data_IF_349029269932
#
_entry.id   IF_349029269932
#
_cell.length_a   1.000
_cell.length_b   1.000
_cell.length_c   1.000
_cell.angle_alpha   90.00
_cell.angle_beta   90.00
_cell.angle_gamma   90.00
#
_symmetry.space_group_name_H-M   'P 1'
#
loop_
_entity.id
_entity.type
_entity.pdbx_description
1 polymer ?
#
# COMPACT_ATOMS: atom_id res chain seq x y z
N UNK A 1 14.82 -25.62 7.13
CA UNK A 1 13.18 -25.29 6.67
C UNK A 1 12.38 -26.33 7.00
N UNK A 2 11.24 -25.35 7.48
CA UNK A 2 9.74 -25.92 7.56
C UNK A 2 9.47 -26.59 6.65
N UNK A 3 8.31 -27.75 7.14
CA UNK A 3 7.96 -29.09 6.16
C UNK A 3 6.84 -27.77 5.59
N UNK A 4 6.24 -27.93 4.39
CA UNK A 4 5.36 -27.19 3.26
C UNK A 4 4.09 -28.15 4.23
N UNK A 5 3.06 -27.07 4.22
CA UNK A 5 1.57 -28.52 4.50
C UNK A 5 0.83 -28.79 3.45
N UNK A 6 0.26 -29.58 3.63
CA UNK A 6 -0.63 -30.63 1.99
C UNK A 6 -0.80 -29.14 1.54
N UNK A 7 -1.80 -28.26 1.94
CA UNK A 7 -2.22 -27.29 0.79
C UNK A 7 -1.00 -26.39 0.09
N UNK A 8 -0.21 -25.85 1.25
CA UNK A 8 0.83 -25.29 -0.05
C UNK A 8 1.81 -26.20 -0.70
N UNK A 9 1.75 -27.79 -0.70
CA UNK A 9 2.52 -28.37 -1.53
C UNK A 9 1.78 -28.83 -2.76
N UNK A 10 0.31 -28.71 -2.60
CA UNK A 10 -0.64 -28.04 -3.96
C UNK A 10 -0.46 -26.69 -4.71
N UNK A 11 -0.49 -25.79 -4.10
CA UNK A 11 -0.04 -24.54 -4.75
C UNK A 11 1.23 -24.40 -5.55
N UNK A 12 2.42 -24.91 -4.52
CA UNK A 12 4.02 -24.61 -5.16
C UNK A 12 3.53 -25.98 -5.97
N UNK A 13 3.17 -27.03 -6.23
CA UNK A 13 2.87 -27.63 -7.42
C UNK A 13 2.43 -26.91 -9.02
N UNK A 14 1.26 -26.16 -8.89
CA UNK A 14 1.21 -25.02 -9.96
C UNK A 14 1.99 -24.42 -10.49
N UNK A 15 2.74 -23.95 -9.46
CA UNK A 15 3.36 -23.03 -10.01
C UNK A 15 4.84 -22.97 -10.38
N UNK A 16 5.22 -23.33 -12.01
CA UNK A 16 6.62 -23.38 -12.25
C UNK A 16 7.37 -22.74 -11.96
N UNK A 17 8.59 -23.25 -11.32
CA UNK A 17 9.70 -22.23 -10.68
C UNK A 17 10.64 -22.15 -11.53
N UNK A 18 10.88 -20.69 -11.44
CA UNK A 18 11.89 -19.76 -12.70
C UNK A 18 10.86 -19.40 -13.90
N UNK A 19 9.85 -19.66 -14.33
CA UNK A 19 8.65 -19.56 -15.54
C UNK A 19 8.47 -17.80 -14.84
N UNK A 20 8.51 -16.47 -15.86
CA UNK A 20 7.99 -15.34 -15.50
C UNK A 20 6.63 -15.60 -15.94
N UNK A 21 5.73 -15.16 -15.66
CA UNK A 21 4.16 -15.12 -16.13
C UNK A 21 4.03 -14.15 -16.63
N UNK A 22 2.87 -13.67 -17.92
CA UNK A 22 2.01 -12.04 -17.77
C UNK A 22 1.53 -11.93 -17.14
N UNK A 23 1.00 -10.76 -16.79
CA UNK A 23 0.27 -9.95 -15.51
C UNK A 23 -1.29 -10.47 -15.42
N UNK A 24 -1.92 -11.15 -16.39
CA UNK A 24 -3.26 -11.60 -16.66
C UNK A 24 -3.24 -12.99 -16.45
N UNK A 25 -2.25 -13.65 -16.49
CA UNK A 25 -1.89 -15.13 -16.32
C UNK A 25 -1.96 -15.34 -14.98
N UNK A 26 -0.53 -14.65 -14.41
CA UNK A 26 -0.45 -14.66 -13.04
C UNK A 26 -1.89 -14.30 -12.16
N UNK A 27 -2.20 -13.28 -12.33
CA UNK A 27 -3.62 -12.80 -11.92
C UNK A 27 -4.75 -13.84 -11.40
N UNK A 28 -4.85 -14.93 -12.86
CA UNK A 28 -5.66 -16.39 -12.55
C UNK A 28 -5.20 -17.10 -11.83
N UNK A 29 -3.72 -17.84 -12.15
CA UNK A 29 -3.11 -18.83 -11.21
C UNK A 29 -3.24 -18.06 -9.86
N UNK A 30 -3.12 -17.02 -9.39
CA UNK A 30 -3.35 -16.69 -8.09
C UNK A 30 -4.59 -16.90 -7.26
N UNK A 31 -5.57 -16.58 -8.15
CA UNK A 31 -7.09 -17.75 -7.59
C UNK A 31 -7.23 -19.14 -7.65
N UNK A 32 -6.77 -19.93 -8.74
CA UNK A 32 -6.42 -21.18 -8.70
C UNK A 32 -5.42 -21.83 -7.67
N UNK A 33 -4.57 -20.65 -6.62
CA UNK A 33 -3.87 -21.49 -5.74
C UNK A 33 -3.98 -20.76 -4.49
N UNK A 34 -4.82 -20.30 -4.52
CA UNK A 34 -5.57 -19.93 -3.45
C UNK A 34 -5.96 -20.68 -2.30
N UNK A 35 -6.24 -21.21 -1.62
CA UNK A 35 -6.64 -21.97 -0.62
C UNK A 35 -7.20 -21.62 0.97
N UNK A 36 -7.26 -20.59 0.78
CA UNK A 36 -7.55 -19.63 1.88
C UNK A 36 -9.02 -19.80 2.68
N UNK A 37 -9.27 -19.77 3.65
CA UNK A 37 -11.05 -19.98 3.63
C UNK A 37 -11.11 -18.45 4.15
N UNK A 38 -10.54 -17.40 4.32
CA UNK A 38 -10.84 -16.11 4.43
C UNK A 38 -10.50 -15.21 2.72
N UNK A 39 -11.13 -14.17 2.64
CA UNK A 39 -10.58 -13.01 1.71
C UNK A 39 -9.29 -12.52 2.27
N UNK A 40 -7.93 -13.07 1.31
CA UNK A 40 -7.26 -12.90 1.25
C UNK A 40 -6.78 -11.76 0.49
N UNK A 41 -5.68 -10.77 0.90
CA UNK A 41 -4.84 -9.46 0.10
C UNK A 41 -4.00 -10.37 -1.13
N UNK A 42 -4.14 -9.95 -1.63
CA UNK A 42 -3.28 -9.74 -3.30
C UNK A 42 -2.51 -8.69 -2.86
N UNK A 43 -1.03 -8.89 -2.57
CA UNK A 43 -0.05 -8.35 -2.56
C UNK A 43 1.04 -8.41 -3.94
N UNK A 44 1.75 -7.31 -4.12
CA UNK A 44 2.28 -6.82 -5.06
C UNK A 44 3.92 -6.67 -4.56
N UNK A 45 5.15 -7.33 -5.00
CA UNK A 45 6.30 -7.40 -4.69
C UNK A 45 6.75 -6.55 -5.74
N UNK A 46 7.84 -5.19 -5.41
CA UNK A 46 8.73 -4.92 -7.01
C UNK A 46 10.08 -4.64 -6.39
N UNK A 47 11.16 -5.47 -6.66
CA UNK A 47 12.55 -5.27 -6.57
C UNK A 47 13.62 -4.06 -7.54
N UNK A 48 13.65 -3.49 -6.91
CA UNK A 48 13.89 -1.88 -7.86
C UNK A 48 15.44 -2.32 -7.80
N UNK A 49 16.40 -1.49 -8.55
CA UNK A 49 17.70 -1.07 -8.46
C UNK A 49 18.00 -0.46 -8.22
N UNK A 50 17.90 0.28 -6.92
CA UNK A 50 18.16 1.07 -6.22
C UNK A 50 18.61 0.99 -5.02
N UNK A 51 19.49 2.14 -4.49
CA UNK A 51 19.85 2.08 -2.90
C UNK A 51 19.69 2.71 -1.97
N UNK A 52 18.72 2.13 -1.20
CA UNK A 52 17.62 2.60 -0.36
C UNK A 52 18.34 3.45 1.48
N UNK A 53 20.03 3.30 0.91
CA UNK A 53 20.84 4.64 1.80
C UNK A 53 20.98 5.63 1.62
N UNK A 54 20.65 5.51 0.01
CA UNK A 54 21.13 7.53 -0.31
C UNK A 54 19.65 7.51 -0.11
N UNK A 55 19.72 9.02 0.06
CA UNK A 55 18.17 9.89 0.28
C UNK A 55 17.74 10.08 -1.39
N UNK A 56 18.82 10.47 -2.41
CA UNK A 56 18.28 10.69 -3.55
C UNK A 56 17.89 9.87 -4.34
N UNK A 57 17.60 8.41 -4.08
CA UNK A 57 17.51 6.85 -4.41
C UNK A 57 16.09 6.27 -3.90
N UNK A 58 16.03 7.05 -2.81
CA UNK A 58 14.67 6.68 -2.09
C UNK A 58 13.61 7.18 -2.47
N UNK A 59 13.05 5.98 -3.55
CA UNK A 59 11.71 5.78 -3.74
C UNK A 59 10.54 5.80 -2.63
N UNK A 60 9.65 7.01 -2.93
CA UNK A 60 8.19 6.78 -1.92
C UNK A 60 6.94 7.77 -3.14
N UNK A 61 6.30 7.14 -2.83
CA UNK A 61 4.96 7.78 -3.35
C UNK A 61 3.20 7.30 -3.13
N UNK A 62 2.65 7.79 -3.86
CA UNK A 62 1.05 7.40 -3.18
C UNK A 62 0.21 7.45 -4.51
N UNK A 63 -0.59 6.38 -4.42
CA UNK A 63 -1.43 5.97 -6.00
C UNK A 63 -2.77 5.21 -5.42
N UNK A 64 -3.67 5.67 -6.12
CA UNK A 64 -4.96 5.76 -5.76
C UNK A 64 -5.44 4.56 -6.87
N UNK A 65 -5.95 3.49 -6.43
CA UNK A 65 -6.18 2.37 -7.20
C UNK A 65 -7.60 2.28 -7.89
N UNK A 66 -7.95 2.22 -8.80
CA UNK A 66 -9.14 2.43 -9.63
C UNK A 66 -10.14 1.23 -9.07
N UNK A 67 -9.87 -0.13 -8.37
CA UNK A 67 -10.81 -0.68 -7.54
C UNK A 67 -10.68 -0.59 -6.31
N UNK A 68 -10.13 0.51 -5.85
CA UNK A 68 -9.65 0.58 -4.58
C UNK A 68 -9.02 -0.79 -3.60
N UNK A 69 -9.00 -1.13 -2.41
CA UNK A 69 -8.10 -1.88 -2.26
C UNK A 69 -8.99 -3.25 -1.47
N UNK A 70 -10.09 -3.45 -1.19
CA UNK A 70 -11.51 -4.08 -1.20
C UNK A 70 -11.33 -4.26 0.41
N UNK A 71 -10.61 -3.29 1.59
CA UNK A 71 -10.42 -3.03 2.60
C UNK A 71 -11.68 -2.08 3.38
N UNK A 72 -12.84 -1.51 4.04
CA UNK A 72 -13.12 -0.55 4.77
C UNK A 72 -11.87 0.06 5.73
N UNK A 73 -11.59 1.21 4.96
CA UNK A 73 -10.35 2.03 5.78
C UNK A 73 -11.01 3.17 6.71
N UNK A 74 -10.51 2.89 8.12
CA UNK A 74 -11.36 3.59 9.02
C UNK A 74 -9.97 5.12 9.23
N UNK A 75 -10.34 6.23 9.10
CA UNK A 75 -10.16 7.58 8.65
C UNK A 75 -9.90 8.51 10.03
N UNK A 76 -8.73 8.56 10.79
CA UNK A 76 -8.99 9.60 11.41
C UNK A 76 -8.71 11.10 11.26
N UNK A 77 -9.09 12.19 11.34
CA UNK A 77 -8.99 13.33 11.05
C UNK A 77 -8.86 14.40 12.14
N UNK A 78 -7.32 14.90 12.25
CA UNK A 78 -6.75 15.70 13.37
C UNK A 78 -6.74 17.13 12.76
N UNK A 79 -8.10 18.12 12.91
CA UNK A 79 -7.53 19.40 12.65
C UNK A 79 -8.55 20.14 13.50
N UNK A 80 -8.28 21.65 13.81
CA UNK A 80 -9.38 22.68 14.26
C UNK A 80 -10.71 22.56 13.76
N UNK A 81 -11.31 22.64 15.25
CA UNK A 81 -12.51 22.93 15.27
C UNK A 81 -13.86 23.64 13.67
N UNK A 82 -13.02 24.59 13.12
CA UNK A 82 -13.31 25.12 12.38
C UNK A 82 -13.72 24.07 10.65
N UNK A 83 -12.23 22.96 10.91
CA UNK A 83 -12.78 22.08 9.35
C UNK A 83 -13.10 20.68 9.98
N UNK A 84 -13.83 20.68 11.27
CA UNK A 84 -14.52 19.16 11.67
C UNK A 84 -15.80 19.11 11.14
N UNK A 85 -16.59 20.29 10.33
CA UNK A 85 -17.90 19.74 9.99
C UNK A 85 -17.55 19.28 8.68
N UNK A 86 -16.52 19.97 7.46
CA UNK A 86 -16.09 19.47 6.21
C UNK A 86 -15.25 17.55 6.47
N UNK A 87 -14.92 17.68 7.80
CA UNK A 87 -14.27 16.53 7.73
C UNK A 87 -15.58 15.21 7.84
N UNK A 88 -16.71 15.55 8.34
CA UNK A 88 -17.08 14.52 8.79
C UNK A 88 -18.35 14.51 7.81
N UNK A 89 -18.42 15.70 7.22
CA UNK A 89 -19.35 15.88 5.73
C UNK A 89 -18.63 14.91 4.93
N UNK A 90 -16.85 14.39 4.73
CA UNK A 90 -16.24 13.92 3.46
C UNK A 90 -16.46 12.55 4.62
N UNK A 91 -17.16 11.79 5.20
CA UNK A 91 -17.19 10.67 6.12
C UNK A 91 -16.37 10.08 6.57
N UNK A 92 -15.40 10.77 7.00
CA UNK A 92 -14.58 10.04 8.10
C UNK A 92 -14.93 10.17 9.24
N UNK A 93 -14.35 8.56 9.56
CA UNK A 93 -14.92 7.58 11.00
C UNK A 93 -14.39 8.73 12.20
N UNK A 94 -13.67 9.37 12.59
CA UNK A 94 -13.20 9.77 14.31
C UNK A 94 -12.59 11.56 13.39
N UNK A 95 -12.90 12.21 13.93
CA UNK A 95 -12.73 13.69 13.87
C UNK A 95 -12.53 14.73 15.29
N UNK A 96 -11.74 15.03 15.46
CA UNK A 96 -11.48 15.68 16.69
C UNK A 96 -10.02 16.25 17.13
N UNK A 97 -9.33 16.73 17.77
CA UNK A 97 -8.03 17.27 18.03
C UNK A 97 -7.53 16.87 19.58
N UNK A 98 -7.76 17.26 20.57
CA UNK A 98 -7.62 17.33 21.94
C UNK A 98 -7.81 15.86 22.43
N UNK A 99 -8.63 15.24 22.05
CA UNK A 99 -9.80 14.10 22.45
C UNK A 99 -8.74 12.74 22.02
N UNK A 100 -8.29 13.44 20.41
CA UNK A 100 -7.92 11.89 20.09
C UNK A 100 -6.40 11.26 20.60
N UNK A 101 -5.45 12.95 20.58
CA UNK A 101 -4.11 13.22 20.84
C UNK A 101 -4.08 12.45 22.46
N UNK A 102 -5.31 13.00 22.94
CA UNK A 102 -4.83 11.56 24.41
C UNK A 102 -5.29 10.94 24.55
N UNK A 103 -5.98 9.87 23.55
CA UNK A 103 -6.63 8.55 23.04
C UNK A 103 -5.42 7.86 22.88
N UNK A 104 -4.55 8.51 21.54
CA UNK A 104 -3.50 7.90 21.08
C UNK A 104 -2.71 8.08 22.11
N UNK A 105 -2.02 8.98 23.19
CA UNK A 105 -0.98 9.06 24.29
C UNK A 105 -1.37 7.56 25.01
N UNK A 106 -2.98 7.34 25.41
CA UNK A 106 -3.06 6.30 26.21
C UNK A 106 -3.04 4.97 25.35
N UNK A 107 -2.16 5.01 24.17
CA UNK A 107 -2.12 3.60 23.77
C UNK A 107 -3.14 2.95 22.45
N UNK A 108 -3.94 3.84 22.30
CA UNK A 108 -5.10 4.08 21.32
C UNK A 108 -4.99 4.37 19.87
N UNK A 109 -5.29 3.56 18.96
CA UNK A 109 -4.54 3.25 17.50
C UNK A 109 -5.09 2.33 16.65
N UNK A 110 -6.78 2.68 16.88
CA UNK A 110 -7.50 1.55 16.18
C UNK A 110 -8.27 2.51 15.08
N UNK A 111 -7.51 2.83 14.23
CA UNK A 111 -7.31 3.39 12.75
C UNK A 111 -6.18 3.44 11.69
N UNK A 112 -6.66 3.36 10.51
CA UNK A 112 -6.16 2.39 9.35
C UNK A 112 -5.18 4.14 8.82
N UNK A 113 -5.59 5.15 8.79
CA UNK A 113 -5.02 6.63 8.25
C UNK A 113 -5.40 7.48 9.34
N UNK A 114 -4.18 8.40 9.45
CA UNK A 114 -4.43 9.29 10.27
C UNK A 114 -4.15 10.81 9.08
N UNK A 115 -5.25 11.57 9.03
CA UNK A 115 -5.07 12.49 8.31
C UNK A 115 -4.86 13.99 8.97
N UNK A 116 -4.61 15.25 9.20
CA UNK A 116 -4.12 16.22 9.77
C UNK A 116 -3.95 17.62 8.89
N UNK A 117 -4.50 18.68 9.81
CA UNK A 117 -4.11 19.45 8.97
C UNK A 117 -2.77 20.24 9.33
N UNK A 118 -1.79 21.13 8.40
CA UNK A 118 -0.84 21.46 8.82
C UNK A 118 -0.62 22.33 10.23
N UNK A 119 -1.63 22.97 10.40
CA UNK A 119 -1.86 23.87 11.59
C UNK A 119 -1.64 22.90 13.01
N UNK A 120 -2.07 21.67 13.22
CA UNK A 120 -2.02 20.73 14.45
C UNK A 120 -0.99 20.34 14.26
N UNK A 121 0.24 20.07 13.11
CA UNK A 121 0.98 18.96 13.59
C UNK A 121 2.38 19.32 14.67
N UNK A 122 2.14 20.03 14.62
CA UNK A 122 2.87 20.59 16.04
C UNK A 122 2.53 19.58 16.99
N UNK A 123 1.26 19.32 17.81
CA UNK A 123 0.92 18.44 18.69
C UNK A 123 1.18 17.29 18.18
N UNK A 124 0.24 16.68 17.14
CA UNK A 124 0.79 15.24 16.32
C UNK A 124 2.46 14.76 16.48
N UNK A 125 3.30 15.92 16.11
CA UNK A 125 4.52 15.37 16.26
C UNK A 125 5.04 14.82 17.54
N UNK A 126 4.53 15.13 18.84
CA UNK A 126 4.43 14.68 19.79
C UNK A 126 4.05 13.24 20.06
N UNK A 127 2.89 13.08 19.28
CA UNK A 127 2.93 11.38 18.74
C UNK A 127 3.63 10.60 18.33
N UNK A 128 4.75 11.35 17.82
CA UNK A 128 5.80 10.31 16.35
C UNK A 128 6.22 9.24 17.23
N UNK A 129 6.76 9.11 18.20
CA UNK A 129 6.61 7.54 19.26
C UNK A 129 6.33 6.42 19.58
N UNK A 130 4.54 7.07 18.99
CA UNK A 130 3.65 6.01 18.93
C UNK A 130 3.33 5.69 17.82
N UNK A 131 2.85 6.71 16.67
CA UNK A 131 2.71 6.67 15.15
C UNK A 131 3.38 6.29 14.54
N UNK A 132 4.99 6.40 14.67
CA UNK A 132 6.05 6.37 13.88
C UNK A 132 6.13 5.00 13.50
N UNK A 133 6.41 3.96 14.54
CA UNK A 133 6.68 2.43 14.30
C UNK A 133 4.98 1.53 13.56
N UNK A 134 4.51 2.50 13.75
CA UNK A 134 2.86 1.76 13.10
C UNK A 134 2.67 2.26 11.75
N UNK A 135 3.43 3.48 11.21
CA UNK A 135 3.49 3.78 10.15
C UNK A 135 1.90 4.64 10.38
N UNK A 136 1.91 4.76 10.77
CA UNK A 136 0.55 6.30 11.26
C UNK A 136 0.91 7.79 11.55
N UNK A 137 2.04 7.86 10.70
CA UNK A 137 2.09 8.95 10.93
C UNK A 137 2.01 9.97 10.04
N UNK A 138 1.18 11.39 9.82
CA UNK A 138 0.94 12.04 9.12
C UNK A 138 2.17 12.40 8.19
N UNK A 139 2.41 12.73 6.82
CA UNK A 139 3.29 13.15 6.48
C UNK A 139 2.82 13.97 5.07
N UNK A 140 3.20 15.06 4.61
CA UNK A 140 2.88 16.19 3.38
C UNK A 140 2.87 15.21 1.97
N UNK A 141 4.47 14.32 2.34
CA UNK A 141 4.72 14.04 1.01
C UNK A 141 3.42 12.54 0.29
N UNK A 142 2.34 11.65 1.44
CA UNK A 142 1.60 11.17 1.03
C UNK A 142 0.55 11.80 1.20
N UNK A 143 0.21 12.85 1.35
CA UNK A 143 -0.86 14.04 0.93
C UNK A 143 -1.97 13.61 2.58
N UNK A 144 -1.40 13.69 3.33
CA UNK A 144 -2.08 12.99 4.70
C UNK A 144 -1.72 14.29 5.57
N UNK A 145 -1.22 15.51 5.42
CA UNK A 145 -1.31 16.84 5.97
C UNK A 145 -1.69 17.89 4.60
N UNK A 146 -2.80 18.31 4.92
CA UNK A 146 -3.09 18.83 3.80
C UNK A 146 -4.62 20.05 4.31
N UNK A 147 -4.60 21.40 3.89
CA UNK A 147 -5.59 22.54 3.93
C UNK A 147 -7.12 21.50 3.30
N UNK A 148 -6.76 20.69 2.60
CA UNK A 148 -8.38 20.25 1.95
C UNK A 148 -8.98 18.54 2.53
N UNK A 149 -9.17 19.09 3.78
CA UNK A 149 -9.50 18.03 4.19
C UNK A 149 -10.54 16.72 3.61
N UNK A 150 -11.42 17.36 2.89
CA UNK A 150 -12.97 16.45 2.50
C UNK A 150 -12.26 15.81 1.08
N UNK A 151 -11.21 16.33 1.00
CA UNK A 151 -10.88 15.82 -0.62
C UNK A 151 -9.70 14.56 -0.12
N UNK A 152 -9.23 14.79 0.61
CA UNK A 152 -8.02 14.16 1.51
C UNK A 152 -8.55 13.03 1.81
N UNK A 153 -9.71 12.80 2.55
CA UNK A 153 -10.53 11.48 3.29
C UNK A 153 -11.07 10.86 2.13
N UNK A 154 -11.73 11.83 0.87
CA UNK A 154 -12.45 10.84 -0.05
C UNK A 154 -11.78 10.13 -1.04
N UNK A 155 -10.35 10.74 -1.36
CA UNK A 155 -9.26 9.90 -1.72
C UNK A 155 -8.90 8.65 -1.09
N UNK A 156 -8.55 8.64 0.44
CA UNK A 156 -7.97 7.47 1.23
C UNK A 156 -9.25 6.87 1.31
N UNK A 157 -10.66 6.73 1.24
CA UNK A 157 -11.42 5.73 1.25
C UNK A 157 -11.95 5.40 -0.31
N UNK A 158 -11.15 6.00 -1.50
CA UNK A 158 -11.58 5.89 -2.68
C UNK A 158 -10.22 4.66 -2.92
N UNK A 159 -9.38 4.55 -2.02
CA UNK A 159 -8.27 3.30 -2.16
C UNK A 159 -7.27 3.90 -2.54
N UNK A 160 -6.19 5.28 -1.88
CA UNK A 160 -5.32 5.50 -2.14
C UNK A 160 -4.52 4.80 -0.78
N UNK A 161 -3.23 4.50 -1.73
CA UNK A 161 -2.30 3.70 -0.98
C UNK A 161 -0.81 4.65 -0.91
N UNK A 162 0.00 4.76 0.19
CA UNK A 162 0.92 5.16 -0.20
C UNK A 162 2.36 3.65 0.32
N UNK A 163 3.20 3.93 -0.64
CA UNK A 163 4.25 2.98 -0.38
C UNK A 163 5.52 3.60 -0.51
N UNK A 164 6.57 2.89 0.01
CA UNK A 164 8.31 3.19 0.41
C UNK A 164 8.90 2.00 0.24
N UNK A 165 10.20 2.03 -0.44
CA UNK A 165 10.97 1.01 -0.81
C UNK A 165 11.75 0.76 0.57
N UNK A 166 12.16 -0.13 0.78
CA UNK A 166 12.22 -0.93 2.28
C UNK A 166 14.07 -0.90 1.77
N UNK A 167 14.73 -1.50 3.57
CA UNK A 167 16.23 -1.67 2.96
C UNK A 167 16.64 -2.48 2.29
N UNK A 168 16.26 -3.48 1.54
CA UNK A 168 16.70 -3.72 0.79
C UNK A 168 16.18 -3.74 -1.06
N UNK A 169 15.83 -2.63 -0.91
CA UNK A 169 15.04 -2.20 -2.44
C UNK A 169 14.22 -2.43 -2.90
N UNK A 170 13.09 -3.08 -2.15
CA UNK A 170 11.40 -3.71 -2.78
C UNK A 170 10.33 -2.71 -2.05
N UNK A 171 9.60 -2.97 -2.25
CA UNK A 171 8.46 -2.16 -2.67
C UNK A 171 7.86 -3.21 -2.45
N UNK A 172 6.95 -3.47 -1.04
CA UNK A 172 5.80 -3.97 -0.54
C UNK A 172 4.06 -3.32 -0.76
N UNK A 173 3.19 -3.58 -1.73
CA UNK A 173 2.17 -3.00 -1.36
C UNK A 173 1.06 -3.75 -1.93
N UNK A 174 -0.68 -3.45 -1.17
CA UNK A 174 -1.63 -4.50 -1.30
C UNK A 174 -2.40 -3.59 -2.58
N UNK A 175 -2.53 -4.93 -3.56
CA UNK A 175 -3.31 -4.59 -5.28
C UNK A 175 -5.01 -4.64 -4.82
N UNK A 176 -5.13 -5.38 -3.51
CA UNK A 176 -6.57 -5.89 -3.83
C UNK A 176 -6.67 -7.21 -2.88
N UNK A 177 -8.21 -7.64 -3.30
CA UNK A 177 -8.21 -9.03 -2.62
C UNK A 177 -8.89 -9.93 -3.43
N UNK A 178 -8.60 -11.25 -2.97
CA UNK A 178 -8.88 -12.11 -3.46
C UNK A 178 -10.43 -12.79 -4.01
N UNK A 179 -11.22 -11.52 -3.76
CA UNK A 179 -12.99 -11.64 -4.30
C UNK A 179 -13.00 -10.68 -5.29
N UNK A 180 -11.64 -9.95 -5.62
CA UNK A 180 -12.48 -8.96 -7.03
C UNK A 180 -11.95 -10.23 -8.34
N UNK A 181 -12.01 -9.37 -9.31
CA UNK A 181 -12.15 -10.43 -10.66
C UNK A 181 -10.44 -10.28 -11.29
N UNK A 182 -10.14 -11.14 -11.57
CA UNK A 182 -8.70 -11.21 -12.39
C UNK A 182 -8.33 -9.71 -12.64
N UNK A 183 -9.08 -9.44 -13.79
CA UNK A 183 -9.19 -7.84 -14.61
C UNK A 183 -9.33 -6.54 -13.50
N UNK A 184 -9.83 -7.03 -12.14
CA UNK A 184 -9.42 -5.69 -11.15
C UNK A 184 -7.95 -5.79 -10.69
N UNK A 185 -7.77 -7.24 -10.61
CA UNK A 185 -6.58 -7.19 -9.67
C UNK A 185 -5.29 -6.91 -10.94
N UNK A 186 -5.08 -6.90 -12.27
CA UNK A 186 -4.40 -6.62 -13.00
C UNK A 186 -4.60 -5.12 -13.79
N UNK A 187 -5.46 -4.34 -13.16
CA UNK A 187 -5.69 -2.68 -13.84
C UNK A 187 -5.12 -2.40 -12.27
N UNK A 188 -5.21 -2.61 -11.16
CA UNK A 188 -4.69 -2.03 -9.71
C UNK A 188 -3.28 -3.01 -9.73
N UNK A 189 -3.13 -3.84 -10.09
CA UNK A 189 -1.39 -3.74 -10.31
C UNK A 189 -1.00 -2.83 -11.28
N UNK A 190 -0.99 -3.02 -12.68
CA UNK A 190 -0.86 -2.36 -13.61
C UNK A 190 -0.47 -0.28 -12.95
N UNK A 191 -1.62 0.09 -12.25
CA UNK A 191 -1.26 1.32 -11.81
C UNK A 191 -0.62 1.16 -10.74
N UNK A 192 0.02 0.52 -9.88
CA UNK A 192 0.88 0.99 -9.11
C UNK A 192 2.09 0.45 -9.90
N UNK A 193 2.62 -0.36 -11.23
CA UNK A 193 3.64 -0.55 -11.41
C UNK A 193 4.28 0.75 -12.32
N UNK A 194 2.64 1.41 -13.10
CA UNK A 194 3.30 2.39 -13.87
C UNK A 194 3.51 3.83 -13.29
N UNK A 195 3.06 3.72 -11.52
CA UNK A 195 3.12 5.06 -10.49
C UNK A 195 4.72 4.70 -10.01
N UNK A 196 5.36 3.62 -10.01
CA UNK A 196 6.63 3.32 -9.49
C UNK A 196 7.45 3.73 -10.41
N UNK A 197 7.50 2.89 -12.18
CA UNK A 197 7.60 3.71 -12.99
C UNK A 197 8.16 5.33 -13.31
N UNK A 198 6.92 5.86 -13.20
CA UNK A 198 6.86 7.18 -13.32
C UNK A 198 7.99 7.69 -12.13
N UNK A 199 7.78 7.17 -11.25
CA UNK A 199 9.09 7.55 -9.86
C UNK A 199 10.32 7.68 -9.97
N UNK A 200 10.92 6.80 -11.02
CA UNK A 200 12.14 6.53 -11.16
C UNK A 200 13.56 7.63 -10.97
N UNK A 201 14.23 7.39 -9.73
CA UNK A 201 15.40 9.01 -9.53
C UNK A 201 16.37 8.82 -10.54
N UNK A 202 16.44 9.96 -11.08
CA UNK A 202 17.45 10.23 -11.84
C UNK A 202 18.91 9.27 -11.85
N UNK A 203 18.85 9.35 -10.50
CA UNK A 203 19.99 8.44 -10.10
C UNK A 203 20.33 7.25 -10.25
N UNK A 204 19.74 6.50 -10.53
CA UNK A 204 19.22 5.22 -10.44
C UNK A 204 19.48 4.64 -12.21
N UNK A 205 20.97 3.91 -12.24
CA UNK A 205 21.66 3.77 -12.88
C UNK A 205 21.55 2.04 -13.46
N UNK A 206 21.25 1.41 -14.42
CA UNK A 206 20.75 0.11 -14.81
C UNK A 206 19.35 -0.51 -15.40
N UNK A 207 18.92 -1.19 -14.73
CA UNK A 207 17.36 -1.70 -14.66
C UNK A 207 16.86 -1.47 -13.32
N UNK A 208 16.03 -0.58 -13.96
CA UNK A 208 15.20 0.10 -12.78
C UNK A 208 14.32 -1.24 -11.79
N UNK A 209 13.54 -1.84 -12.68
CA UNK A 209 12.72 -2.85 -12.10
C UNK A 209 13.51 -4.21 -12.14
N UNK A 210 13.74 -4.84 -10.98
CA UNK A 210 14.84 -6.06 -11.20
C UNK A 210 13.73 -7.26 -11.21
N UNK A 211 12.90 -7.25 -10.64
CA UNK A 211 11.82 -8.64 -10.61
C UNK A 211 10.48 -7.94 -9.73
N UNK A 212 9.02 -9.08 -10.47
CA UNK A 212 7.79 -8.25 -10.36
C UNK A 212 7.32 -9.77 -9.19
N UNK A 213 6.33 -9.44 -8.26
CA UNK A 213 5.94 -10.47 -7.97
C UNK A 213 4.18 -10.12 -7.47
N UNK A 214 3.88 -11.48 -7.84
CA UNK A 214 2.33 -11.40 -6.99
C UNK A 214 2.22 -12.50 -6.49
N UNK A 215 1.27 -12.10 -5.21
CA UNK A 215 1.53 -12.88 -4.13
C UNK A 215 -0.03 -13.15 -3.57
N UNK A 216 -0.71 -14.15 -2.84
CA UNK A 216 -1.72 -14.08 -1.60
C UNK A 216 -1.26 -14.21 -0.39
N UNK A 217 -1.80 -13.91 1.02
CA UNK A 217 -1.52 -14.18 1.58
C UNK A 217 -0.65 -15.45 2.43
N UNK A 218 -1.14 -16.47 1.86
CA UNK A 218 -0.79 -17.83 2.35
C UNK A 218 -0.04 -18.86 0.78
N UNK A 219 -0.21 -17.91 -0.17
CA UNK A 219 0.31 -18.07 -1.71
C UNK A 219 1.94 -18.23 -2.15
N UNK A 220 2.17 -19.57 -2.98
CA UNK A 220 3.86 -18.68 -3.16
C UNK A 220 3.98 -17.61 -3.33
N UNK A 221 4.88 -16.80 -3.93
CA UNK A 221 4.88 -15.68 -4.83
C UNK A 221 5.06 -16.53 -6.88
N UNK A 222 4.11 -15.88 -7.65
CA UNK A 222 3.97 -16.26 -9.34
C UNK A 222 4.86 -14.39 -9.48
N UNK A 223 6.18 -14.87 -10.14
CA UNK A 223 7.08 -14.03 -10.63
C UNK A 223 6.19 -13.99 -11.84
N UNK A 224 6.75 -12.34 -12.18
CA UNK A 224 5.63 -11.43 -12.96
C UNK A 224 6.82 -11.36 -14.31
N UNK A 225 6.77 -11.63 -15.58
CA UNK A 225 7.38 -10.58 -16.58
C UNK A 225 7.69 -9.39 -16.14
N UNK A 226 9.01 -8.77 -16.22
CA UNK A 226 9.37 -7.25 -16.08
C UNK A 226 9.24 -6.91 -17.38
N UNK A 227 9.93 -7.07 -18.28
CA UNK A 227 9.41 -6.48 -19.75
C UNK A 227 8.31 -6.24 -20.18
N UNK A 228 7.41 -7.32 -19.73
CA UNK A 228 5.60 -7.03 -19.99
C UNK A 228 5.38 -5.43 -19.09
N UNK A 229 5.82 -5.20 -18.22
CA UNK A 229 5.50 -3.90 -17.06
C UNK A 229 6.27 -2.79 -17.85
N UNK A 230 7.44 -2.82 -18.83
CA UNK A 230 8.30 -1.47 -19.05
C UNK A 230 7.61 -0.94 -20.16
N UNK A 231 6.56 -2.21 -21.24
CA UNK A 231 6.03 -1.66 -22.13
C UNK A 231 4.85 -0.89 -22.07
N UNK A 232 5.03 0.38 -22.48
CA UNK A 232 3.55 1.54 -22.78
C UNK A 232 2.74 1.00 -23.56
#
# INVERSE_FOLDING_TARGET
MSKLTKNQKIAYAKVEAGKAYKLPEAAALLKEITFTKFDASVDIDVRLGVDPRKANQMVRGVVTLPHGTGKTVRVLVLCTPEKEAEAKAAGADYVGLDEFVDKIKGGWTDVDVIICTPNVMGNVGALGRILGPRGLMPNPKTGTVTMEVGKAVGEVKAGKIDFKVDKFGIIHTTVGKISFSADQIVENAKEVLNMILKLKPAAAKGSYVKSVYLSTTMSPGVQIDSKSVETK
#
